data_IF_849006902075
#
_entry.id   IF_849006902075
#
_cell.length_a   1.000
_cell.length_b   1.000
_cell.length_c   1.000
_cell.angle_alpha   90.00
_cell.angle_beta   90.00
_cell.angle_gamma   90.00
#
_symmetry.space_group_name_H-M   'P 1'
#
loop_
_entity.id
_entity.type
_entity.pdbx_description
1 polymer ?
#
# COMPACT_ATOMS: atom_id res chain seq x y z
N UNK A 1 22.16 20.38 -0.88
CA UNK A 1 22.81 19.27 -0.51
C UNK A 1 21.65 18.25 0.23
N UNK A 2 20.68 18.34 1.01
CA UNK A 2 19.98 17.54 1.69
C UNK A 2 18.99 17.24 0.61
N UNK A 3 18.22 18.15 -0.22
CA UNK A 3 17.11 17.69 -1.46
C UNK A 3 17.70 16.48 -2.27
N UNK A 4 19.33 16.37 -2.47
CA UNK A 4 20.05 15.87 -3.69
C UNK A 4 19.92 14.22 -3.05
N UNK A 5 20.40 14.51 -1.57
CA UNK A 5 20.89 13.14 -0.66
C UNK A 5 19.75 12.12 -0.07
N UNK A 6 18.62 13.31 -0.35
CA UNK A 6 17.23 12.65 -0.09
C UNK A 6 16.65 12.13 -1.46
N UNK A 7 17.10 12.65 -2.65
CA UNK A 7 16.53 12.37 -3.83
C UNK A 7 17.41 10.30 -4.36
N UNK A 8 18.91 10.94 -3.92
CA UNK A 8 19.32 9.52 -4.04
C UNK A 8 18.56 8.31 -3.07
N UNK A 9 18.45 8.50 -1.73
CA UNK A 9 17.97 7.62 -0.83
C UNK A 9 16.85 7.19 -1.56
N UNK A 10 15.75 8.22 -1.73
CA UNK A 10 14.42 7.58 -2.35
C UNK A 10 14.82 6.44 -3.70
N UNK A 11 15.84 7.27 -4.35
CA UNK A 11 16.39 6.10 -5.61
C UNK A 11 16.54 4.85 -4.93
N UNK A 12 17.32 4.86 -4.39
CA UNK A 12 17.73 3.78 -3.85
C UNK A 12 16.70 2.84 -3.48
N UNK A 13 15.77 3.38 -2.28
CA UNK A 13 15.04 2.69 -1.46
C UNK A 13 13.43 2.40 -2.61
N UNK A 14 13.35 2.66 -3.49
CA UNK A 14 12.23 2.53 -4.32
C UNK A 14 12.78 1.62 -5.38
N UNK A 15 13.59 1.47 -6.00
CA UNK A 15 14.45 0.25 -6.47
C UNK A 15 15.03 -0.80 -5.66
N UNK A 16 14.41 -0.80 -4.52
CA UNK A 16 15.14 -2.00 -3.47
C UNK A 16 13.58 -2.39 -3.24
N UNK A 17 12.49 -1.62 -3.10
CA UNK A 17 11.18 -1.73 -2.94
C UNK A 17 10.98 -2.24 -4.48
N UNK A 18 11.10 -1.85 -5.41
CA UNK A 18 10.48 -2.58 -6.98
C UNK A 18 11.06 -3.84 -7.14
N UNK A 19 12.22 -4.07 -7.30
CA UNK A 19 13.15 -5.14 -7.85
C UNK A 19 13.24 -6.24 -6.75
N UNK A 20 13.03 -6.06 -5.18
CA UNK A 20 13.32 -7.24 -4.75
C UNK A 20 12.19 -7.90 -3.84
N UNK A 21 11.32 -6.72 -4.12
CA UNK A 21 10.01 -7.47 -3.07
C UNK A 21 8.89 -7.33 -4.11
N UNK A 22 8.02 -6.33 -4.77
CA UNK A 22 7.12 -5.86 -5.91
C UNK A 22 7.16 -6.75 -6.68
N UNK A 23 8.12 -6.59 -8.14
CA UNK A 23 7.83 -6.67 -8.69
C UNK A 23 8.11 -9.03 -8.81
N UNK A 24 9.55 -9.77 -8.26
CA UNK A 24 9.15 -10.64 -7.81
C UNK A 24 8.22 -11.85 -7.38
N UNK A 25 6.94 -10.70 -6.71
CA UNK A 25 5.55 -11.26 -6.33
C UNK A 25 4.60 -10.83 -6.95
N UNK A 26 4.33 -9.43 -7.70
CA UNK A 26 3.54 -9.20 -9.01
C UNK A 26 3.15 -10.11 -9.85
N UNK A 27 4.43 -10.57 -10.46
CA UNK A 27 4.99 -11.79 -11.63
C UNK A 27 4.42 -12.82 -12.04
N UNK A 28 4.11 -13.39 -10.50
CA UNK A 28 4.00 -14.31 -9.65
C UNK A 28 2.00 -14.89 -10.27
N UNK A 29 1.56 -14.00 -10.09
CA UNK A 29 0.42 -13.73 -10.68
C UNK A 29 0.21 -13.85 -12.63
N UNK A 30 -0.35 -14.61 -13.56
CA UNK A 30 -0.30 -15.17 -14.75
C UNK A 30 -1.05 -13.86 -15.52
N UNK A 31 -1.91 -13.12 -14.29
CA UNK A 31 -2.94 -12.39 -15.16
C UNK A 31 -2.27 -10.63 -14.88
N UNK A 32 -1.60 -10.94 -13.37
CA UNK A 32 -0.93 -9.59 -13.48
C UNK A 32 0.33 -9.68 -14.30
N UNK A 33 0.91 -10.50 -14.42
CA UNK A 33 2.22 -10.43 -15.49
C UNK A 33 1.83 -10.42 -16.87
N UNK A 34 0.44 -10.80 -17.40
CA UNK A 34 -0.28 -10.67 -19.06
C UNK A 34 -0.41 -9.34 -19.27
N UNK A 35 -0.73 -8.78 -17.87
CA UNK A 35 -1.16 -6.96 -17.87
C UNK A 35 0.00 -6.46 -17.95
N UNK A 36 1.22 -6.55 -16.81
CA UNK A 36 2.75 -5.80 -16.97
C UNK A 36 3.19 -5.80 -18.39
N UNK A 37 3.17 -7.04 -19.04
CA UNK A 37 3.43 -7.76 -20.68
C UNK A 37 3.05 -6.70 -21.48
N UNK A 38 1.60 -6.80 -21.47
CA UNK A 38 1.10 -5.39 -22.55
C UNK A 38 1.37 -4.11 -22.60
N UNK A 39 1.88 -3.33 -21.48
CA UNK A 39 2.34 -2.18 -21.47
C UNK A 39 3.94 -2.30 -20.90
N UNK A 40 4.37 -1.34 -22.03
CA UNK A 40 5.98 -1.25 -22.51
C UNK A 40 6.26 -0.29 -20.89
N UNK A 41 7.66 -0.70 -20.24
CA UNK A 41 8.01 -0.03 -19.58
C UNK A 41 7.15 -0.14 -18.02
N UNK A 42 6.19 -0.86 -18.28
CA UNK A 42 5.41 -1.35 -16.57
C UNK A 42 6.67 -0.98 -15.18
N UNK A 43 7.66 -1.57 -15.40
CA UNK A 43 8.48 -1.77 -14.42
C UNK A 43 9.35 -0.49 -14.17
N UNK A 44 9.55 0.11 -14.84
CA UNK A 44 10.13 1.22 -15.31
C UNK A 44 9.18 2.43 -14.01
N UNK A 45 7.98 2.41 -14.87
CA UNK A 45 6.99 3.49 -14.39
C UNK A 45 6.67 3.01 -12.66
N UNK A 46 6.17 1.96 -12.75
CA UNK A 46 6.32 1.68 -11.04
C UNK A 46 7.47 2.36 -10.07
N UNK A 47 8.48 2.12 -10.85
CA UNK A 47 9.86 2.73 -9.93
C UNK A 47 10.03 3.82 -9.81
N UNK A 48 9.72 5.11 -11.22
CA UNK A 48 9.74 6.24 -11.16
C UNK A 48 8.55 6.91 -10.16
N UNK A 49 7.05 6.43 -10.13
CA UNK A 49 6.17 6.79 -9.67
C UNK A 49 6.22 6.30 -7.71
N UNK A 50 6.98 5.52 -7.59
CA UNK A 50 7.30 4.99 -6.38
C UNK A 50 8.72 6.29 -5.71
N UNK A 51 9.56 6.01 -6.48
CA UNK A 51 10.67 7.42 -6.72
C UNK A 51 10.21 8.84 -6.28
N UNK A 52 9.49 9.24 -7.02
CA UNK A 52 9.14 10.03 -7.29
C UNK A 52 7.67 10.84 -5.78
N UNK A 53 7.31 9.87 -5.53
CA UNK A 53 6.03 9.97 -4.23
C UNK A 53 6.95 10.15 -3.11
N UNK A 54 7.97 9.20 -2.84
CA UNK A 54 8.95 9.30 -1.87
C UNK A 54 9.97 10.79 -1.85
N UNK A 55 10.42 10.76 -2.77
CA UNK A 55 11.26 12.49 -2.56
C UNK A 55 10.50 13.47 -2.97
N UNK A 56 8.94 13.65 -3.42
CA UNK A 56 8.23 14.87 -3.20
C UNK A 56 7.61 14.32 -1.81
N UNK A 57 7.44 13.58 -1.59
CA UNK A 57 6.79 13.48 0.37
C UNK A 57 7.98 14.19 0.94
N UNK A 58 9.71 13.69 0.48
CA UNK A 58 10.60 14.09 1.50
C UNK A 58 10.24 15.76 1.39
N UNK A 59 10.42 16.18 0.40
CA UNK A 59 10.31 17.74 0.15
C UNK A 59 9.68 18.77 0.59
N UNK A 60 8.44 17.95 1.01
CA UNK A 60 7.19 18.35 1.39
C UNK A 60 6.72 18.38 3.04
N UNK A 61 7.90 17.09 3.57
CA UNK A 61 8.02 17.16 4.63
C UNK A 61 9.13 18.11 5.07
N UNK A 62 10.29 18.55 4.53
CA UNK A 62 11.45 19.67 4.93
C UNK A 62 10.27 20.92 4.66
N UNK A 63 9.30 20.58 3.61
CA UNK A 63 8.86 22.65 3.55
C UNK A 63 7.72 22.75 4.35
N UNK A 64 7.36 21.52 5.45
CA UNK A 64 6.16 21.35 6.23
C UNK A 64 4.86 21.85 5.76
N UNK A 65 4.58 21.41 4.43
CA UNK A 65 3.71 22.09 3.87
C UNK A 65 3.33 21.05 2.61
N UNK A 66 1.97 19.98 3.18
CA UNK A 66 1.91 18.61 2.08
C UNK A 66 0.72 19.56 1.08
N UNK A 67 1.09 19.68 -0.11
CA UNK A 67 0.36 19.99 -1.25
C UNK A 67 -1.04 18.82 -1.46
N UNK A 68 -1.73 19.59 -1.73
CA UNK A 68 -3.42 19.00 -1.66
C UNK A 68 -3.18 18.23 -3.65
N UNK A 69 -2.57 18.73 -3.96
CA UNK A 69 -2.36 18.42 -5.38
C UNK A 69 -1.46 16.95 -5.59
N UNK A 70 -0.76 17.18 -4.70
CA UNK A 70 0.06 15.69 -4.39
C UNK A 70 -0.88 14.58 -3.78
N UNK A 71 -1.44 14.90 -2.99
CA UNK A 71 -2.54 14.23 -2.05
C UNK A 71 -3.21 13.19 -3.15
N UNK A 72 -3.80 14.14 -4.18
CA UNK A 72 -4.74 13.97 -5.17
C UNK A 72 -3.89 12.66 -5.88
N UNK A 73 -2.81 13.26 -6.81
CA UNK A 73 -2.26 12.43 -7.89
C UNK A 73 -1.87 11.11 -6.59
N UNK A 74 -1.40 11.14 -5.42
CA UNK A 74 -0.49 10.32 -5.00
C UNK A 74 -1.82 8.80 -4.81
N UNK A 75 -2.93 9.18 -4.55
CA UNK A 75 -3.93 8.47 -3.73
C UNK A 75 -4.53 8.40 -5.27
N UNK A 76 -5.18 8.79 -6.13
CA UNK A 76 -5.47 8.82 -7.36
C UNK A 76 -4.44 7.09 -8.16
N UNK A 77 -3.45 7.64 -8.42
CA UNK A 77 -2.30 6.37 -8.82
C UNK A 77 -2.46 4.92 -7.98
N UNK A 78 -1.60 4.96 -6.91
CA UNK A 78 -2.14 4.32 -5.35
C UNK A 78 -3.61 3.55 -5.57
N UNK A 79 -4.46 3.98 -5.84
CA UNK A 79 -5.79 3.66 -5.70
C UNK A 79 -6.30 3.19 -7.01
N UNK A 80 -5.70 3.33 -7.77
CA UNK A 80 -5.52 2.53 -9.60
C UNK A 80 -4.92 1.48 -9.39
N UNK A 81 -3.29 1.22 -8.38
CA UNK A 81 -3.07 0.11 -8.66
C UNK A 81 -3.10 -0.95 -7.45
N UNK A 82 -3.57 -0.27 -6.23
CA UNK A 82 -4.03 -0.93 -5.56
C UNK A 82 -5.33 -1.81 -5.91
N UNK A 83 -6.45 -1.30 -6.68
CA UNK A 83 -7.17 -1.84 -7.06
C UNK A 83 -6.93 -2.88 -8.53
N UNK A 84 -6.12 -2.42 -9.26
CA UNK A 84 -5.64 -3.58 -10.24
C UNK A 84 -4.60 -5.12 -9.73
N UNK A 85 -3.75 -4.44 -8.62
CA UNK A 85 -3.01 -5.83 -8.20
C UNK A 85 -4.43 -7.07 -6.88
N UNK A 86 -5.53 -6.18 -6.07
CA UNK A 86 -6.55 -6.76 -5.64
C UNK A 86 -7.51 -7.94 -6.61
N UNK A 87 -7.92 -7.20 -7.59
CA UNK A 87 -8.82 -7.99 -8.41
C UNK A 87 -7.88 -8.84 -9.91
N UNK A 88 -6.53 -8.46 -9.73
CA UNK A 88 -5.81 -9.60 -10.89
C UNK A 88 -5.18 -10.74 -10.50
N UNK A 89 -5.16 -10.59 -8.67
CA UNK A 89 -4.18 -11.73 -7.56
C UNK A 89 -4.86 -12.99 -8.18
N UNK A 90 -5.98 -13.30 -8.78
CA UNK A 90 -6.67 -14.85 -9.02
C UNK A 90 -6.12 -15.73 -9.78
N UNK A 91 -6.01 -16.69 -9.73
CA UNK A 91 -5.39 -18.10 -11.10
C UNK A 91 -6.03 -19.06 -10.58
N UNK A 92 -6.67 -19.20 -9.60
CA UNK A 92 -8.37 -20.15 -9.50
C UNK A 92 -9.02 -20.01 -8.42
N UNK A 93 -10.24 -20.29 -8.80
CA UNK A 93 -11.62 -19.54 -8.83
C UNK A 93 -12.43 -19.91 -7.15
N UNK A 94 -12.66 -18.71 -6.34
CA UNK A 94 -14.16 -19.09 -5.43
C UNK A 94 -13.52 -20.64 -4.30
N UNK A 95 -11.88 -19.93 -3.30
CA UNK A 95 -12.04 -20.57 -2.00
C UNK A 95 -12.57 -19.68 -0.65
N UNK A 96 -12.70 -19.80 -0.31
CA UNK A 96 -13.27 -19.17 1.47
C UNK A 96 -12.54 -19.73 2.05
N UNK A 97 -11.55 -19.20 2.55
CA UNK A 97 -10.22 -19.45 3.97
C UNK A 97 -10.67 -18.67 4.85
N UNK A 98 -11.40 -19.57 5.86
CA UNK A 98 -11.63 -19.05 7.30
C UNK A 98 -11.24 -19.49 8.24
N UNK A 99 -10.25 -20.79 7.96
CA UNK A 99 -9.76 -20.85 8.99
C UNK A 99 -8.49 -20.56 9.37
N UNK A 100 -8.72 -19.98 10.83
CA UNK A 100 -7.26 -18.87 11.38
C UNK A 100 -6.20 -19.78 12.02
N UNK A 101 -6.44 -20.66 12.01
CA UNK A 101 -5.17 -22.01 12.36
C UNK A 101 -4.18 -22.38 10.98
N UNK A 102 -4.51 -21.89 10.16
CA UNK A 102 -3.72 -21.98 8.65
C UNK A 102 -3.01 -20.71 8.54
N UNK A 103 -2.11 -19.99 9.11
CA UNK A 103 -1.19 -18.89 8.65
C UNK A 103 -0.39 -19.44 7.38
N UNK A 104 -0.52 -18.57 6.66
CA UNK A 104 0.25 -19.08 4.89
C UNK A 104 1.78 -18.26 5.74
N UNK A 105 2.54 -18.91 6.21
CA UNK A 105 3.77 -18.57 6.40
C UNK A 105 4.98 -19.24 5.86
N UNK A 106 4.32 -20.88 5.29
CA UNK A 106 5.30 -21.97 5.26
C UNK A 106 6.18 -21.90 4.07
N UNK A 107 6.02 -21.06 3.29
CA UNK A 107 7.12 -20.52 1.94
C UNK A 107 7.68 -19.07 1.95
N UNK A 108 8.31 -18.98 1.60
CA UNK A 108 8.95 -16.91 1.75
C UNK A 108 8.15 -16.41 0.50
N UNK A 109 7.51 -16.78 -0.45
CA UNK A 109 6.67 -16.71 -0.87
C UNK A 109 5.10 -16.15 -0.52
N UNK A 110 4.80 -17.05 0.24
CA UNK A 110 3.69 -16.75 1.14
C UNK A 110 3.85 -15.52 2.21
N UNK A 111 4.93 -15.68 3.06
CA UNK A 111 5.69 -14.21 3.57
C UNK A 111 6.00 -13.29 2.74
N UNK A 112 6.40 -13.07 1.83
CA UNK A 112 6.37 -11.74 0.70
C UNK A 112 5.25 -11.36 0.53
N UNK A 113 3.82 -12.14 0.07
CA UNK A 113 2.76 -11.82 0.22
C UNK A 113 1.73 -11.20 1.21
N UNK A 114 1.85 -11.94 2.30
CA UNK A 114 1.41 -11.58 3.61
C UNK A 114 2.44 -10.07 3.91
N UNK A 115 3.40 -9.42 3.95
CA UNK A 115 3.65 -8.12 3.96
C UNK A 115 3.64 -7.07 2.81
N UNK A 116 3.41 -7.48 1.83
CA UNK A 116 3.14 -6.61 0.82
C UNK A 116 1.38 -6.42 1.32
N UNK A 117 0.53 -7.52 1.64
CA UNK A 117 -0.85 -6.93 2.15
C UNK A 117 -0.53 -6.03 2.87
N UNK A 118 0.54 -6.28 4.00
CA UNK A 118 0.26 -5.57 4.88
C UNK A 118 0.43 -3.80 4.75
N UNK A 119 1.80 -3.91 3.43
CA UNK A 119 2.24 -2.28 3.13
C UNK A 119 1.47 -1.67 2.46
N UNK A 120 0.48 -2.83 1.01
CA UNK A 120 -0.15 -1.88 0.54
C UNK A 120 -1.80 -1.46 1.34
N UNK A 121 -2.09 -1.86 2.13
CA UNK A 121 -2.99 -0.89 3.29
C UNK A 121 -2.35 0.09 4.01
N UNK A 122 -1.22 0.42 4.06
CA UNK A 122 -0.58 1.50 4.99
C UNK A 122 -1.29 2.74 4.75
N UNK A 123 -0.69 2.90 3.27
CA UNK A 123 -1.37 4.46 2.64
C UNK A 123 -3.02 5.03 3.27
N UNK A 124 -3.69 3.80 2.68
CA UNK A 124 -5.26 4.14 3.40
C UNK A 124 -5.38 3.96 4.50
N UNK A 125 -4.45 3.70 5.77
CA UNK A 125 -4.51 3.93 7.17
C UNK A 125 -4.27 5.36 7.79
N UNK A 126 -2.57 5.80 6.59
CA UNK A 126 -2.81 7.38 6.57
C UNK A 126 -3.66 8.39 5.96
N UNK A 127 -4.31 7.58 4.95
CA UNK A 127 -5.83 8.86 4.61
C UNK A 127 -6.70 8.71 5.26
N UNK A 128 -7.29 7.96 6.51
CA UNK A 128 -8.04 7.83 7.35
C UNK A 128 -7.25 8.60 8.40
N UNK A 129 -6.18 8.36 8.97
CA UNK A 129 -5.74 9.22 10.00
C UNK A 129 -5.21 10.96 9.56
N UNK A 130 -5.39 11.03 8.79
CA UNK A 130 -5.95 12.50 7.91
C UNK A 130 -6.72 13.37 8.86
N UNK A 131 -8.13 12.67 9.02
CA UNK A 131 -9.51 13.25 9.63
C UNK A 131 -10.20 12.59 10.87
N UNK A 132 -10.36 11.04 10.31
CA UNK A 132 -10.98 10.06 10.72
C UNK A 132 -10.50 10.04 12.72
N UNK A 133 -11.06 10.06 13.24
CA UNK A 133 -10.41 9.57 14.85
C UNK A 133 -10.36 8.28 14.90
N UNK A 134 -9.52 7.80 16.19
CA UNK A 134 -9.44 6.27 15.82
C UNK A 134 -10.23 5.66 16.05
N UNK A 135 -11.35 5.45 16.68
CA UNK A 135 -13.19 4.70 15.85
C UNK A 135 -13.81 4.64 14.88
N UNK A 136 -13.40 5.98 14.30
CA UNK A 136 -13.87 6.41 12.51
C UNK A 136 -12.97 5.54 11.78
N UNK A 137 -11.62 5.43 12.10
CA UNK A 137 -10.33 5.00 11.35
C UNK A 137 -10.59 3.41 11.23
N UNK A 138 -10.78 2.38 12.47
CA UNK A 138 -11.02 0.97 12.04
C UNK A 138 -12.24 1.34 12.12
N UNK A 139 -13.17 2.08 12.27
CA UNK A 139 -14.48 1.42 11.46
C UNK A 139 -14.92 1.55 10.00
N UNK A 140 -14.03 2.64 9.59
CA UNK A 140 -13.81 2.66 7.42
C UNK A 140 -12.72 1.53 7.19
N UNK A 141 -11.51 1.49 7.92
CA UNK A 141 -10.92 0.16 7.62
C UNK A 141 -11.30 -1.51 7.75
N UNK A 142 -12.44 -1.66 8.52
CA UNK A 142 -12.85 -2.79 8.74
C UNK A 142 -14.03 -3.20 7.12
N UNK A 143 -14.97 -1.77 7.24
CA UNK A 143 -15.80 -1.41 6.09
C UNK A 143 -15.02 -1.62 4.88
N UNK A 144 -13.67 -1.00 4.67
CA UNK A 144 -13.19 -1.27 3.36
C UNK A 144 -12.59 -2.73 3.10
N UNK A 145 -11.94 -3.19 3.88
CA UNK A 145 -11.51 -4.87 4.16
C UNK A 145 -12.46 -5.58 3.87
N UNK A 146 -13.54 -5.20 4.53
CA UNK A 146 -14.76 -6.41 3.94
C UNK A 146 -15.35 -6.19 2.80
N UNK A 147 -15.89 -5.31 2.41
CA UNK A 147 -16.28 -4.39 1.23
C UNK A 147 -15.48 -5.49 -0.17
N UNK A 148 -13.92 -5.22 0.07
CA UNK A 148 -12.55 -5.17 -1.00
C UNK A 148 -12.85 -7.58 -0.96
N UNK A 149 -12.34 -8.06 -0.22
CA UNK A 149 -12.52 -9.62 0.42
C UNK A 149 -13.78 -9.65 -0.23
N UNK A 150 -15.14 -9.32 -0.43
CA UNK A 150 -16.56 -9.19 -0.26
C UNK A 150 -16.66 -9.49 -1.93
N UNK A 151 -16.37 -8.11 -2.60
CA UNK A 151 -16.22 -7.81 -3.58
C UNK A 151 -15.35 -9.20 -4.84
N UNK A 152 -14.09 -9.49 -4.30
CA UNK A 152 -13.05 -9.87 -4.96
C UNK A 152 -13.84 -11.82 -4.62
N UNK A 153 -14.99 -11.65 -3.63
CA UNK A 153 -14.93 -13.42 -3.51
C UNK A 153 -16.08 -13.22 -4.65
N UNK A 154 -17.16 -12.49 -4.66
CA UNK A 154 -18.64 -12.47 -5.31
C UNK A 154 -18.39 -12.10 -6.99
N UNK A 155 -17.37 -11.33 -7.28
CA UNK A 155 -16.94 -11.12 -8.65
C UNK A 155 -15.89 -11.88 -9.24
N UNK A 156 -15.85 -13.21 -8.17
CA UNK A 156 -14.46 -14.36 -8.21
C UNK A 156 -13.32 -14.48 -8.52
N UNK A 157 -13.27 -12.76 -8.11
CA UNK A 157 -11.86 -12.11 -8.59
C UNK A 157 -10.35 -12.67 -7.65
N UNK A 158 -11.10 -13.61 -6.94
CA UNK A 158 -10.11 -13.82 -5.35
C UNK A 158 -10.58 -14.96 -4.30
N UNK A 159 -9.26 -14.94 -3.37
CA UNK A 159 -9.83 -15.99 -2.31
C UNK A 159 -10.54 -14.73 -1.00
N UNK A 160 -11.29 -15.63 -0.34
CA UNK A 160 -11.72 -14.58 0.77
C UNK A 160 -11.16 -15.34 1.69
N UNK A 161 -9.78 -14.09 2.64
CA UNK A 161 -9.04 -14.87 3.18
C UNK A 161 -8.86 -14.37 4.68
N UNK A 162 -9.30 -14.91 5.38
CA UNK A 162 -9.15 -14.32 6.82
C UNK A 162 -7.91 -13.39 7.31
N UNK A 163 -6.51 -14.32 6.96
CA UNK A 163 -5.18 -13.58 6.75
C UNK A 163 -5.25 -12.54 6.33
N UNK A 164 -6.04 -12.37 5.09
CA UNK A 164 -5.62 -11.12 4.38
C UNK A 164 -6.52 -9.82 5.12
N UNK A 165 -7.47 -9.85 5.61
CA UNK A 165 -8.33 -9.28 6.18
C UNK A 165 -7.40 -9.10 7.69
N UNK A 166 -6.99 -9.86 8.43
CA UNK A 166 -6.17 -9.08 9.58
C UNK A 166 -4.54 -8.50 8.87
N UNK A 167 -3.93 -8.83 7.71
CA UNK A 167 -2.67 -8.22 7.15
C UNK A 167 -3.14 -6.68 6.85
N UNK A 168 -4.29 -6.54 5.65
CA UNK A 168 -5.13 -5.35 5.77
C UNK A 168 -5.32 -4.80 7.00
N UNK A 169 -5.82 -5.11 7.86
CA UNK A 169 -6.20 -4.17 8.98
C UNK A 169 -5.14 -3.45 9.94
N UNK A 170 -4.11 -4.65 10.31
CA UNK A 170 -2.48 -4.31 10.45
C UNK A 170 -2.09 -3.15 9.22
N UNK A 171 -2.10 -3.23 8.39
CA UNK A 171 -1.43 -2.20 7.03
C UNK A 171 -2.34 -0.66 7.74
N UNK A 172 -3.73 -1.07 7.39
CA UNK A 172 -4.47 0.45 8.35
C UNK A 172 -3.94 0.90 9.68
N UNK A 173 -4.04 -0.35 10.28
CA UNK A 173 -3.63 0.26 11.64
C UNK A 173 -1.87 1.15 11.99
N UNK A 174 -1.10 0.49 10.88
CA UNK A 174 0.56 1.29 11.13
C UNK A 174 0.27 2.41 10.11
N UNK A 175 -0.49 2.71 8.88
CA UNK A 175 -0.91 3.55 8.24
C UNK A 175 -1.44 4.87 9.32
N UNK A 176 -2.56 4.88 10.03
CA UNK A 176 -2.87 5.56 11.37
C UNK A 176 -1.91 6.25 12.22
N UNK A 177 -1.33 5.38 12.89
CA UNK A 177 -0.42 5.29 14.19
C UNK A 177 0.51 6.58 13.12
N UNK A 178 1.23 5.99 11.96
CA UNK A 178 2.50 6.76 11.40
C UNK A 178 1.48 8.08 11.15
N UNK A 179 0.83 7.94 10.34
CA UNK A 179 -0.40 9.65 10.33
C UNK A 179 -0.21 10.63 11.68
N UNK A 180 -0.94 10.06 12.93
CA UNK A 180 -0.30 10.46 14.12
C UNK A 180 0.53 10.91 14.66
N UNK A 181 2.05 9.80 14.46
CA UNK A 181 2.68 10.83 15.05
C UNK A 181 3.16 11.84 14.43
N UNK A 182 2.90 12.12 13.10
CA UNK A 182 3.55 12.82 11.75
C UNK A 182 2.80 14.24 12.06
N UNK A 183 1.44 14.27 13.08
CA UNK A 183 0.43 14.62 12.85
C UNK A 183 1.04 16.12 14.26
N UNK A 184 1.91 15.23 15.58
CA UNK A 184 1.96 15.61 16.76
C UNK A 184 3.05 16.08 16.63
N UNK A 185 4.17 15.91 15.72
CA UNK A 185 5.29 16.32 15.39
C UNK A 185 5.06 17.29 14.77
N UNK A 186 4.24 17.56 13.78
CA UNK A 186 4.29 18.83 12.81
C UNK A 186 3.53 20.17 13.75
N UNK A 187 2.77 19.59 14.47
CA UNK A 187 1.71 20.59 16.12
C UNK A 187 3.08 20.98 16.84
N UNK A 188 4.01 19.69 17.48
CA UNK A 188 5.05 20.73 18.62
C UNK A 188 6.14 21.76 17.53
N UNK A 189 6.81 21.05 16.40
CA UNK A 189 7.64 21.98 15.50
C UNK A 189 6.92 23.28 15.32
N UNK A 190 5.66 23.72 15.31
CA UNK A 190 5.36 25.20 14.83
C UNK A 190 5.00 25.91 16.08
N UNK A 191 4.57 25.02 17.33
CA UNK A 191 4.65 25.52 18.85
C UNK A 191 6.31 25.90 19.15
N UNK A 192 7.64 25.18 18.82
CA UNK A 192 8.91 25.67 19.42
C UNK A 192 9.28 26.78 18.04
N UNK A 193 8.40 27.47 17.36
CA UNK A 193 9.17 28.50 17.03
C UNK A 193 8.32 29.93 17.41
#
# INVERSE_FOLDING_TARGET
MRKLISAIVSGIASYVVIYFLALPTLTRYPRLAGVMERFAFTDEALWLFLFLSLWLFYVQWERRRLSVVYLYLFYSVYGLLLFIVLFTKAQQYHSLNVNPFEMPLRTGTQAAEFLLNVVYFIPLGILYGIRASWKEAVFLSIATILGVETLQYVFYLGTFDIWDIFTNLAGCGLGYLMCAKMKVRFVEEQKGM
#
